data_IF_703306479987
#
_entry.id   IF_703306479987
#
_cell.length_a   1.000
_cell.length_b   1.000
_cell.length_c   1.000
_cell.angle_alpha   90.00
_cell.angle_beta   90.00
_cell.angle_gamma   90.00
#
_symmetry.space_group_name_H-M   'P 1'
#
loop_
_entity.id
_entity.type
_entity.pdbx_description
1 polymer ?
#
# COMPACT_ATOMS: atom_id res chain seq x y z
N UNK A 1 0.29 -45.23 50.07
CA UNK A 1 1.25 -44.23 49.36
C UNK A 1 1.19 -44.26 48.08
N UNK A 2 0.07 -44.28 47.09
CA UNK A 2 0.05 -43.52 46.25
C UNK A 2 -0.26 -42.09 45.66
N UNK A 3 -0.84 -41.26 46.75
CA UNK A 3 -0.97 -40.02 45.97
C UNK A 3 -0.13 -39.14 45.45
N UNK A 4 1.10 -39.45 45.51
CA UNK A 4 2.50 -38.45 45.78
C UNK A 4 3.00 -38.93 44.52
N UNK A 5 2.53 -39.65 43.37
CA UNK A 5 2.72 -39.66 42.13
C UNK A 5 1.77 -38.72 40.70
N UNK A 6 0.81 -39.43 40.94
CA UNK A 6 -0.23 -38.49 40.37
C UNK A 6 -0.66 -37.41 40.48
N UNK A 7 0.18 -36.64 41.47
CA UNK A 7 0.59 -35.14 41.55
C UNK A 7 1.10 -34.48 40.37
N UNK A 8 2.97 -35.29 40.22
CA UNK A 8 4.33 -35.16 39.60
C UNK A 8 3.46 -35.86 38.03
N UNK A 9 2.52 -36.85 37.76
CA UNK A 9 2.02 -37.26 36.42
C UNK A 9 1.02 -35.88 36.18
N UNK A 10 0.27 -35.49 36.73
CA UNK A 10 -0.44 -34.30 36.48
C UNK A 10 -0.05 -33.29 36.20
N UNK A 11 0.77 -32.45 37.03
CA UNK A 11 1.69 -31.24 36.48
C UNK A 11 2.40 -31.59 35.32
N UNK A 12 3.20 -32.71 35.14
CA UNK A 12 3.90 -32.95 33.60
C UNK A 12 3.23 -32.70 32.63
N UNK A 13 1.57 -33.66 32.67
CA UNK A 13 0.90 -32.96 31.77
C UNK A 13 0.42 -32.27 31.11
N UNK A 14 0.09 -31.25 32.11
CA UNK A 14 0.33 -29.78 32.18
C UNK A 14 1.33 -29.17 31.27
N UNK A 15 2.09 -29.33 31.87
CA UNK A 15 3.51 -28.36 31.15
C UNK A 15 4.02 -29.26 29.73
N UNK A 16 3.86 -30.12 29.33
CA UNK A 16 3.66 -30.72 27.74
C UNK A 16 2.50 -29.75 27.27
N UNK A 17 0.94 -29.80 27.72
CA UNK A 17 0.23 -28.75 27.35
C UNK A 17 0.56 -27.58 26.59
N UNK A 18 1.18 -26.38 28.10
CA UNK A 18 1.94 -25.36 27.88
C UNK A 18 2.80 -25.34 26.64
N UNK A 19 3.61 -26.32 26.30
CA UNK A 19 4.95 -26.15 25.88
C UNK A 19 4.23 -26.26 24.39
N UNK A 20 3.13 -27.29 23.77
CA UNK A 20 2.46 -27.36 22.78
C UNK A 20 1.89 -25.60 22.43
N UNK A 21 1.00 -25.24 23.40
CA UNK A 21 1.04 -24.05 22.92
C UNK A 21 1.29 -23.37 22.86
N UNK A 22 2.62 -22.61 23.45
CA UNK A 22 3.36 -22.03 23.12
C UNK A 22 4.06 -22.13 21.65
N UNK A 23 4.38 -23.23 20.99
CA UNK A 23 5.07 -24.05 19.84
C UNK A 23 3.87 -23.49 18.92
N UNK A 24 2.47 -23.41 19.00
CA UNK A 24 1.07 -23.42 18.74
C UNK A 24 1.38 -21.20 18.27
N UNK A 25 1.49 -20.91 19.47
CA UNK A 25 1.53 -19.30 19.45
C UNK A 25 2.67 -18.92 18.63
N UNK A 26 3.93 -19.44 18.70
CA UNK A 26 4.92 -18.46 17.90
C UNK A 26 4.69 -19.21 16.32
N UNK A 27 3.99 -20.39 15.92
CA UNK A 27 3.74 -20.73 14.55
C UNK A 27 2.88 -19.43 14.00
N UNK A 28 1.63 -19.43 14.77
CA UNK A 28 0.94 -18.28 14.45
C UNK A 28 1.11 -16.67 14.42
N UNK A 29 2.11 -16.34 15.62
CA UNK A 29 2.92 -14.93 15.14
C UNK A 29 3.92 -14.65 14.09
N UNK A 30 4.83 -16.12 13.46
CA UNK A 30 5.33 -16.51 12.42
C UNK A 30 4.31 -16.17 11.14
N UNK A 31 3.44 -16.78 11.19
CA UNK A 31 2.43 -16.35 9.82
C UNK A 31 1.94 -15.32 9.54
N UNK A 32 1.49 -14.38 10.85
CA UNK A 32 0.93 -12.81 11.08
C UNK A 32 2.52 -11.88 10.37
N UNK A 33 3.70 -12.45 11.04
CA UNK A 33 4.77 -11.60 10.08
C UNK A 33 4.83 -11.86 8.97
N UNK A 34 4.45 -12.80 7.97
CA UNK A 34 4.89 -13.19 6.82
C UNK A 34 3.99 -12.73 6.38
N UNK A 35 2.80 -12.72 6.14
CA UNK A 35 1.62 -11.83 5.71
C UNK A 35 1.65 -10.42 6.00
N UNK A 36 2.07 -10.00 6.63
CA UNK A 36 2.22 -8.40 7.19
C UNK A 36 3.19 -8.12 6.16
N UNK A 37 4.22 -8.80 5.90
CA UNK A 37 4.94 -8.46 5.09
C UNK A 37 4.70 -8.66 3.47
N UNK A 38 3.60 -9.42 3.04
CA UNK A 38 3.12 -9.69 2.22
C UNK A 38 2.79 -8.43 1.24
N UNK A 39 1.76 -8.01 2.56
CA UNK A 39 1.39 -6.75 2.68
C UNK A 39 1.55 -5.53 2.55
N UNK A 40 2.93 -5.26 3.15
CA UNK A 40 3.38 -4.20 3.15
C UNK A 40 4.39 -4.21 1.43
N UNK A 41 4.78 -5.57 0.82
CA UNK A 41 5.39 -5.36 -0.30
C UNK A 41 4.33 -4.63 -1.49
N UNK A 42 2.88 -5.42 -1.27
CA UNK A 42 1.46 -4.73 -2.19
C UNK A 42 1.21 -3.96 -2.08
N UNK A 43 1.65 -2.97 -0.66
CA UNK A 43 1.28 -1.46 -0.45
C UNK A 43 2.36 -0.71 -1.26
N UNK A 44 3.35 -0.94 -1.08
CA UNK A 44 4.99 -0.81 -1.66
C UNK A 44 4.60 -0.59 -3.72
N UNK A 45 4.17 -2.10 -3.86
CA UNK A 45 3.99 -2.14 -5.41
C UNK A 45 3.03 -0.92 -5.95
N UNK A 46 1.84 -0.98 -5.20
CA UNK A 46 0.61 0.04 -5.49
C UNK A 46 0.79 1.02 -5.11
N UNK A 47 1.85 2.02 -4.46
CA UNK A 47 2.46 3.44 -4.65
C UNK A 47 3.37 3.43 -5.58
N UNK A 48 4.07 2.45 -6.19
CA UNK A 48 4.82 2.47 -7.19
C UNK A 48 4.37 2.57 -8.59
N UNK A 49 3.20 1.84 -8.69
CA UNK A 49 2.37 2.26 -9.45
C UNK A 49 1.41 3.59 -9.69
N UNK A 50 1.02 3.78 -8.53
CA UNK A 50 0.59 5.26 -8.05
C UNK A 50 1.40 6.70 -8.59
N UNK A 51 2.38 6.17 -7.82
CA UNK A 51 4.04 7.40 -8.95
C UNK A 51 4.36 7.37 -9.98
N UNK A 52 3.95 6.23 -10.68
CA UNK A 52 4.34 6.30 -12.35
C UNK A 52 3.28 6.26 -12.65
N UNK A 53 1.88 6.26 -12.62
CA UNK A 53 1.22 6.86 -13.22
C UNK A 53 0.68 8.53 -13.01
N UNK A 54 1.07 8.78 -11.71
CA UNK A 54 0.89 10.33 -11.49
C UNK A 54 2.01 11.10 -12.56
N UNK A 55 3.30 10.55 -12.63
CA UNK A 55 4.44 11.08 -13.32
C UNK A 55 4.16 11.29 -15.20
N UNK A 56 3.64 9.70 -15.20
CA UNK A 56 4.13 9.64 -16.77
C UNK A 56 2.50 10.20 -17.45
N UNK A 57 1.42 10.45 -16.44
CA UNK A 57 0.32 11.21 -16.96
C UNK A 57 0.75 12.49 -17.24
N UNK A 58 1.46 12.95 -16.00
CA UNK A 58 2.00 14.76 -16.01
C UNK A 58 3.05 14.95 -17.24
N UNK A 59 4.14 14.13 -17.72
CA UNK A 59 4.75 13.91 -18.42
C UNK A 59 3.86 13.87 -20.24
N UNK A 60 3.06 13.21 -20.27
CA UNK A 60 2.32 12.81 -22.00
C UNK A 60 1.20 14.33 -21.53
N UNK A 61 0.24 14.94 -20.77
CA UNK A 61 -0.44 15.85 -20.66
C UNK A 61 0.23 17.50 -20.76
N UNK A 62 1.73 17.64 -20.17
CA UNK A 62 2.96 18.45 -20.59
C UNK A 62 3.14 18.83 -21.86
N UNK A 63 3.57 17.20 -22.62
CA UNK A 63 3.66 17.20 -24.16
C UNK A 63 2.70 17.91 -24.92
N UNK A 64 1.10 17.13 -24.99
CA UNK A 64 0.13 17.52 -25.39
C UNK A 64 0.07 19.64 -25.00
N UNK A 65 0.43 20.02 -23.76
CA UNK A 65 0.09 21.19 -23.21
C UNK A 65 1.29 22.15 -24.79
N UNK A 66 2.63 21.48 -24.38
CA UNK A 66 3.20 22.29 -25.14
C UNK A 66 3.31 22.36 -26.80
N UNK A 67 2.84 21.05 -27.08
CA UNK A 67 2.09 21.17 -28.31
C UNK A 67 1.38 22.15 -28.61
N UNK A 68 0.03 22.13 -27.89
CA UNK A 68 -0.53 23.37 -28.06
C UNK A 68 -0.47 24.52 -28.41
N UNK A 69 0.41 25.04 -27.13
CA UNK A 69 1.46 26.74 -27.07
C UNK A 69 1.84 26.67 -28.23
N UNK A 70 2.79 25.61 -28.79
CA UNK A 70 3.03 25.56 -30.29
C UNK A 70 2.66 25.81 -30.95
N UNK A 71 1.53 25.15 -31.34
CA UNK A 71 0.46 25.04 -32.08
C UNK A 71 -0.31 26.69 -32.37
N UNK A 72 -0.72 27.32 -31.28
CA UNK A 72 -1.03 28.49 -31.16
C UNK A 72 -0.28 29.46 -31.73
N UNK A 73 0.89 29.39 -31.19
CA UNK A 73 2.06 30.45 -32.01
C UNK A 73 2.19 30.68 -33.00
N UNK A 74 2.36 29.35 -33.90
CA UNK A 74 2.37 28.80 -34.96
C UNK A 74 1.53 29.56 -36.09
N UNK A 75 0.16 29.18 -35.49
CA UNK A 75 -0.76 29.79 -35.89
C UNK A 75 -1.17 31.58 -35.92
N UNK A 76 -1.23 32.14 -34.87
CA UNK A 76 -1.12 33.39 -34.54
C UNK A 76 0.15 33.79 -35.52
N UNK A 77 1.16 33.51 -35.47
CA UNK A 77 2.32 33.86 -36.62
C UNK A 77 1.85 34.14 -37.89
N UNK A 78 1.24 32.71 -38.35
CA UNK A 78 0.54 33.63 -39.44
C UNK A 78 -0.63 33.91 -39.98
N UNK A 79 -1.34 34.36 -38.92
CA UNK A 79 -2.07 35.89 -38.91
C UNK A 79 -1.74 36.90 -39.07
N UNK A 80 -0.56 37.07 -38.36
CA UNK A 80 0.66 38.25 -38.48
C UNK A 80 1.44 38.20 -39.66
N UNK A 81 1.38 37.55 -40.75
CA UNK A 81 2.30 37.29 -41.42
C UNK A 81 1.34 38.23 -42.69
N UNK A 82 -0.22 37.93 -42.49
CA UNK A 82 -0.54 39.01 -43.48
C UNK A 82 -0.45 40.87 -43.14
N UNK A 83 -0.10 41.13 -44.36
CA UNK A 83 0.17 42.49 -44.34
C UNK A 83 -1.03 42.99 -45.52
N UNK A 84 -2.04 43.99 -45.12
CA UNK A 84 -2.76 44.42 -46.07
C UNK A 84 -1.94 45.70 -47.44
N UNK A 85 -1.12 46.17 -47.00
CA UNK A 85 -0.23 47.04 -47.23
C UNK A 85 0.78 47.10 -47.90
N UNK A 86 1.24 45.67 -47.79
CA UNK A 86 2.52 45.14 -48.67
C UNK A 86 2.75 45.76 -50.00
N UNK A 87 3.80 45.84 -50.25
CA UNK A 87 3.87 45.47 -52.03
C UNK A 87 3.77 44.01 -52.57
N UNK A 88 3.71 44.02 -54.51
CA UNK A 88 3.71 42.69 -54.55
C UNK A 88 4.70 41.51 -54.21
N UNK A 89 5.74 42.21 -53.79
CA UNK A 89 6.87 41.17 -53.71
C UNK A 89 7.06 40.67 -51.79
N UNK A 90 6.60 41.73 -51.40
CA UNK A 90 6.75 41.50 -49.99
C UNK A 90 5.25 40.55 -49.58
N UNK A 91 4.45 40.70 -50.21
CA UNK A 91 2.86 39.76 -49.85
C UNK A 91 3.44 38.70 -50.77
N UNK A 92 4.11 38.02 -51.58
CA UNK A 92 4.44 36.88 -52.49
C UNK A 92 5.25 36.46 -51.37
N UNK A 93 6.46 37.32 -50.47
CA UNK A 93 7.06 36.47 -49.55
C UNK A 93 6.72 36.16 -48.23
N UNK A 94 5.47 36.38 -47.76
CA UNK A 94 5.05 36.93 -46.85
C UNK A 94 3.72 36.08 -46.85
N UNK A 95 3.04 35.45 -48.01
CA UNK A 95 2.34 34.20 -48.51
C UNK A 95 3.19 32.88 -48.13
N UNK A 96 4.44 32.87 -48.91
CA UNK A 96 5.22 31.72 -48.77
C UNK A 96 5.63 31.52 -47.44
N UNK A 97 5.62 32.16 -46.54
CA UNK A 97 6.19 31.94 -45.04
C UNK A 97 4.68 31.72 -44.09
N UNK A 98 3.51 32.00 -44.00
CA UNK A 98 2.12 31.73 -44.25
C UNK A 98 2.16 30.20 -44.19
N UNK A 99 1.89 30.23 -45.37
CA UNK A 99 1.82 28.74 -45.92
C UNK A 99 3.01 27.94 -45.16
N UNK A 100 3.98 28.16 -45.06
CA UNK A 100 4.78 27.11 -43.80
C UNK A 100 4.04 27.29 -41.94
N UNK A 101 4.37 28.34 -41.81
CA UNK A 101 3.91 28.27 -40.67
C UNK A 101 2.77 27.74 -40.06
N UNK A 102 1.81 27.99 -41.12
CA UNK A 102 0.20 27.36 -41.13
C UNK A 102 0.47 25.52 -41.30
N UNK A 103 1.06 25.31 -42.17
CA UNK A 103 1.56 24.06 -42.59
C UNK A 103 2.17 23.34 -40.87
N UNK A 104 3.35 23.62 -40.50
CA UNK A 104 3.90 23.53 -39.46
C UNK A 104 2.53 23.37 -37.88
N UNK A 105 1.80 24.43 -37.96
CA UNK A 105 0.49 24.40 -37.13
C UNK A 105 -0.45 23.24 -37.45
N UNK A 106 -0.89 23.01 -38.41
CA UNK A 106 -1.53 21.91 -38.60
C UNK A 106 -0.78 20.60 -38.59
N UNK A 107 0.26 20.29 -38.88
CA UNK A 107 1.01 19.53 -38.66
C UNK A 107 0.61 18.78 -37.17
N UNK A 108 1.28 19.78 -35.94
CA UNK A 108 1.46 19.61 -34.62
C UNK A 108 0.21 19.11 -33.92
N UNK A 109 -1.06 19.96 -34.69
CA UNK A 109 -2.27 19.86 -34.13
C UNK A 109 -3.08 18.65 -34.47
N UNK A 110 -2.36 17.77 -35.78
CA UNK A 110 -2.85 16.59 -36.46
C UNK A 110 -2.46 15.58 -35.54
N UNK A 111 -1.47 15.55 -34.42
CA UNK A 111 -0.80 14.52 -34.00
C UNK A 111 -0.20 14.15 -32.42
N UNK A 112 -0.40 15.91 -31.88
CA UNK A 112 0.21 15.77 -30.49
C UNK A 112 -0.57 16.42 -29.46
N UNK A 113 -1.93 16.83 -29.12
CA UNK A 113 -2.91 17.14 -28.62
C UNK A 113 -4.49 16.57 -29.43
N UNK A 114 -5.53 16.59 -27.90
CA UNK A 114 -6.85 16.38 -28.34
C UNK A 114 -7.81 17.62 -28.15
N UNK A 115 -8.27 17.78 -29.59
CA UNK A 115 -9.32 19.20 -29.50
C UNK A 115 -10.20 18.95 -27.83
N UNK A 116 -10.68 17.71 -27.27
CA UNK A 116 -11.53 17.89 -26.83
C UNK A 116 -11.23 18.22 -25.40
N UNK A 117 -10.07 19.12 -25.20
CA UNK A 117 -9.45 19.24 -23.89
C UNK A 117 -9.07 21.15 -23.95
N UNK A 118 -9.60 21.48 -25.05
CA UNK A 118 -9.92 22.70 -25.54
C UNK A 118 -11.18 23.07 -25.31
N UNK A 119 -10.68 24.37 -24.21
CA UNK A 119 -12.25 25.17 -23.87
C UNK A 119 -12.64 25.76 -24.38
N UNK A 120 -14.12 26.35 -24.25
CA UNK A 120 -14.84 26.92 -25.01
C UNK A 120 -14.04 28.73 -25.70
N UNK A 121 -13.53 28.68 -24.68
CA UNK A 121 -12.40 29.78 -24.41
C UNK A 121 -11.44 29.86 -25.26
N UNK A 122 -10.88 28.54 -25.70
CA UNK A 122 -9.48 28.38 -26.77
C UNK A 122 -8.66 28.48 -25.96
N UNK A 123 -8.58 27.92 -24.36
CA UNK A 123 -7.40 27.92 -23.63
C UNK A 123 -7.38 26.24 -23.07
N UNK A 124 -6.15 25.38 -23.11
CA UNK A 124 -6.36 23.88 -22.71
C UNK A 124 -6.51 23.43 -21.47
N UNK A 125 -7.32 22.87 -21.60
CA UNK A 125 -7.61 22.35 -19.91
C UNK A 125 -6.60 20.95 -19.50
N UNK A 126 -5.81 21.30 -19.44
CA UNK A 126 -4.53 20.13 -18.46
C UNK A 126 -5.21 19.84 -17.23
N UNK A 127 -5.82 20.12 -16.56
CA UNK A 127 -6.35 19.67 -15.30
C UNK A 127 -7.68 18.71 -15.76
N UNK A 128 -8.52 18.79 -16.63
CA UNK A 128 -9.06 17.63 -17.21
C UNK A 128 -8.04 16.61 -17.46
N UNK A 129 -7.75 16.53 -18.49
CA UNK A 129 -6.76 15.74 -19.11
C UNK A 129 -5.95 15.17 -18.22
N UNK A 130 -5.40 15.41 -17.08
CA UNK A 130 -4.97 14.66 -16.12
C UNK A 130 -5.77 14.00 -15.26
N UNK A 131 -6.84 14.50 -14.94
CA UNK A 131 -7.98 14.01 -14.08
C UNK A 131 -8.26 12.61 -14.79
N UNK A 132 -8.89 12.93 -16.03
CA UNK A 132 -9.37 11.68 -17.08
C UNK A 132 -8.42 10.53 -17.17
N UNK A 133 -6.75 10.76 -16.79
CA UNK A 133 -5.78 9.88 -17.59
C UNK A 133 -5.50 9.51 -16.00
N UNK A 134 -5.78 9.80 -14.48
CA UNK A 134 -5.90 8.80 -13.65
C UNK A 134 -7.21 8.50 -13.19
N UNK A 135 -7.87 8.88 -13.40
CA UNK A 135 -9.11 8.17 -13.40
C UNK A 135 -9.01 6.87 -14.08
N UNK A 136 -8.40 6.83 -15.80
CA UNK A 136 -8.77 6.00 -16.60
C UNK A 136 -7.33 4.29 -16.14
N UNK A 137 -6.29 5.08 -15.66
CA UNK A 137 -5.06 4.18 -14.60
C UNK A 137 -5.90 3.34 -13.22
N UNK A 138 -6.56 4.49 -12.49
CA UNK A 138 -7.43 4.12 -11.40
C UNK A 138 -8.11 2.94 -11.66
N UNK A 139 -8.72 2.74 -13.27
CA UNK A 139 -9.58 1.45 -13.28
C UNK A 139 -8.86 0.03 -13.86
N UNK A 140 -7.50 0.93 -14.79
CA UNK A 140 -7.03 -0.62 -15.09
C UNK A 140 -5.52 -1.01 -14.51
N UNK A 141 -5.21 -0.16 -13.12
CA UNK A 141 -4.08 -0.85 -11.79
C UNK A 141 -4.93 -0.03 -10.53
N UNK A 142 -4.92 -1.24 -10.08
CA UNK A 142 -4.62 -1.00 -8.35
C UNK A 142 -3.62 0.38 -7.68
N UNK A 143 -3.92 1.43 -7.58
CA UNK A 143 -3.14 2.92 -7.01
C UNK A 143 -3.10 2.56 -5.88
N UNK A 144 -4.46 2.22 -4.72
CA UNK A 144 -4.72 2.46 -3.71
C UNK A 144 -3.74 1.65 -2.60
N UNK A 145 -2.85 2.21 -2.44
CA UNK A 145 -1.25 1.75 -1.31
C UNK A 145 -2.06 2.00 0.04
N UNK A 146 -3.14 2.04 0.71
CA UNK A 146 -3.81 2.52 1.60
C UNK A 146 -4.00 0.89 2.37
N UNK A 147 -4.80 0.60 1.88
CA UNK A 147 -6.06 -1.24 2.39
C UNK A 147 -4.55 -2.24 2.82
N UNK A 148 -3.44 -2.00 1.75
CA UNK A 148 -2.64 -2.94 2.06
C UNK A 148 -1.63 -2.57 3.34
N UNK A 149 -1.48 -1.23 3.73
CA UNK A 149 -0.44 -0.70 4.96
C UNK A 149 -1.50 -1.23 6.26
N UNK A 150 -3.01 -0.77 6.25
CA UNK A 150 -3.31 -1.01 7.27
C UNK A 150 -4.12 -2.34 7.33
N UNK A 151 -3.83 -3.50 6.12
CA UNK A 151 -3.82 -4.79 6.53
C UNK A 151 -2.85 -4.76 7.41
N UNK A 152 -1.62 -4.70 6.52
CA UNK A 152 0.04 -5.08 7.56
C UNK A 152 -0.27 -4.60 8.78
N UNK A 153 -0.54 -3.85 9.53
CA UNK A 153 -0.47 -2.82 10.61
C UNK A 153 -1.76 -3.68 11.23
N UNK A 154 -2.60 -4.06 11.13
CA UNK A 154 -3.39 -5.13 11.91
C UNK A 154 -2.89 -6.45 12.09
N UNK A 155 -2.06 -7.17 10.84
CA UNK A 155 -1.09 -8.11 11.29
C UNK A 155 -0.04 -8.39 12.00
N UNK A 156 0.34 -7.20 12.18
CA UNK A 156 1.80 -6.96 12.89
C UNK A 156 1.19 -6.90 14.51
N UNK A 157 0.26 -6.00 14.39
CA UNK A 157 -0.68 -6.06 15.80
C UNK A 157 -1.13 -7.55 16.70
N UNK A 158 -1.64 -8.10 15.25
CA UNK A 158 -2.04 -9.43 15.85
C UNK A 158 -0.71 -10.38 15.99
N UNK A 159 0.24 -10.20 15.57
CA UNK A 159 1.50 -10.87 15.58
C UNK A 159 2.76 -10.30 17.16
N UNK A 160 2.56 -9.43 17.39
CA UNK A 160 3.09 -8.58 18.32
C UNK A 160 2.01 -8.82 19.69
N UNK A 161 0.90 -8.84 19.73
CA UNK A 161 0.35 -9.77 20.54
C UNK A 161 0.40 -10.90 20.95
N UNK A 162 0.25 -12.22 19.77
CA UNK A 162 0.52 -13.43 20.08
C UNK A 162 2.45 -13.18 21.06
N UNK A 163 2.97 -12.72 20.38
CA UNK A 163 4.50 -12.84 20.58
C UNK A 163 4.51 -12.47 22.62
N UNK A 164 3.66 -11.54 22.83
CA UNK A 164 3.44 -11.06 23.77
C UNK A 164 2.91 -12.41 24.89
N UNK A 165 1.51 -13.14 24.24
CA UNK A 165 1.26 -14.00 24.89
C UNK A 165 2.13 -15.08 25.16
N UNK A 166 3.31 -15.55 24.59
CA UNK A 166 4.29 -16.42 24.98
C UNK A 166 4.87 -16.13 26.30
N UNK A 167 4.98 -14.52 26.37
CA UNK A 167 5.42 -14.71 27.85
C UNK A 167 4.76 -15.21 29.08
N UNK A 168 3.17 -14.87 28.98
CA UNK A 168 2.35 -15.80 29.78
C UNK A 168 2.83 -17.36 30.00
N UNK A 169 2.67 -17.48 28.60
CA UNK A 169 2.75 -19.02 28.82
C UNK A 169 4.18 -19.45 29.36
N UNK A 170 5.40 -18.77 29.10
CA UNK A 170 6.65 -19.06 30.01
C UNK A 170 6.48 -18.96 31.24
N UNK A 171 5.45 -17.65 32.18
CA UNK A 171 5.43 -17.82 33.23
C UNK A 171 4.76 -19.20 33.79
N UNK A 172 3.88 -19.56 33.00
CA UNK A 172 2.84 -21.05 32.94
C UNK A 172 3.70 -22.19 33.27
N UNK A 173 4.90 -22.21 32.13
CA UNK A 173 5.96 -23.34 32.72
C UNK A 173 6.28 -23.02 33.75
N UNK A 174 7.00 -22.13 34.07
CA UNK A 174 7.70 -21.91 35.14
C UNK A 174 7.19 -22.27 36.75
N UNK A 175 5.95 -21.53 36.51
CA UNK A 175 5.25 -21.88 37.86
C UNK A 175 5.37 -23.38 37.95
N UNK A 176 4.14 -23.89 36.65
CA UNK A 176 4.62 -25.42 36.49
C UNK A 176 5.87 -26.48 37.27
N UNK A 177 6.32 -25.68 36.81
CA UNK A 177 8.30 -26.33 37.11
C UNK A 177 8.67 -26.50 38.33
N UNK A 178 8.25 -25.15 39.19
CA UNK A 178 8.14 -24.85 40.72
C UNK A 178 7.43 -25.71 41.22
N UNK A 179 6.04 -25.85 41.10
CA UNK A 179 5.26 -26.98 41.15
C UNK A 179 5.83 -28.45 41.69
N UNK A 180 6.46 -28.88 40.75
CA UNK A 180 7.07 -30.29 40.33
C UNK A 180 8.46 -30.38 41.57
N UNK A 181 8.81 -29.36 41.60
CA UNK A 181 10.68 -29.40 42.48
C UNK A 181 10.11 -28.77 44.10
N UNK A 182 8.92 -28.44 44.33
CA UNK A 182 8.76 -28.33 46.06
C UNK A 182 7.31 -29.00 46.08
N UNK A 183 8.45 -30.00 47.61
CA UNK A 183 7.42 -31.39 48.08
C UNK A 183 6.46 -30.57 49.44
N UNK A 184 6.74 -28.93 49.78
CA UNK A 184 5.08 -28.87 50.61
C UNK A 184 4.31 -28.58 50.34
N UNK A 185 3.29 -28.20 50.88
CA UNK A 185 1.66 -27.75 50.27
C UNK A 185 2.05 -26.32 49.55
N UNK A 186 2.87 -25.69 49.25
CA UNK A 186 2.80 -24.82 48.76
C UNK A 186 2.73 -25.28 47.07
N UNK A 187 3.16 -26.37 47.12
CA UNK A 187 3.60 -26.72 45.20
C UNK A 187 2.21 -26.94 44.91
N UNK A 188 0.68 -26.97 45.66
CA UNK A 188 -0.26 -26.77 44.78
C UNK A 188 -0.80 -24.83 44.57
N UNK A 189 -0.20 -24.29 45.31
CA UNK A 189 -0.41 -22.92 44.82
C UNK A 189 0.23 -22.25 43.80
N UNK A 190 1.29 -22.99 43.50
CA UNK A 190 2.43 -23.00 42.29
C UNK A 190 1.82 -23.57 41.04
N UNK A 191 1.36 -24.56 41.44
CA UNK A 191 0.22 -25.66 40.24
C UNK A 191 -0.78 -24.47 39.95
N UNK A 192 -1.75 -24.17 40.89
CA UNK A 192 -2.53 -23.65 40.32
C UNK A 192 -2.97 -22.23 39.69
N UNK A 193 -1.51 -21.03 40.10
CA UNK A 193 -0.86 -20.10 39.52
C UNK A 193 -0.07 -20.37 38.06
N UNK A 194 0.51 -21.73 37.73
CA UNK A 194 0.49 -22.20 36.74
C UNK A 194 -0.19 -22.76 35.47
N UNK A 195 -1.29 -23.21 35.93
CA UNK A 195 -2.40 -23.47 35.63
C UNK A 195 -3.51 -22.19 34.89
N UNK A 196 -3.45 -21.32 35.88
CA UNK A 196 -4.53 -19.58 36.12
C UNK A 196 -3.69 -18.90 34.91
N UNK A 197 -2.22 -18.90 35.16
CA UNK A 197 -1.82 -18.62 33.58
C UNK A 197 -1.13 -19.15 32.63
N UNK A 198 -1.54 -20.62 32.40
CA UNK A 198 -1.99 -21.58 31.22
C UNK A 198 -3.10 -21.34 30.67
N UNK A 199 -4.28 -20.66 30.95
CA UNK A 199 -5.68 -20.78 30.54
C UNK A 199 -5.65 -19.18 30.17
N UNK A 200 -4.98 -18.18 30.38
CA UNK A 200 -4.91 -17.06 30.17
C UNK A 200 -3.66 -17.40 28.76
N UNK A 201 -2.79 -17.79 28.74
CA UNK A 201 -2.13 -18.17 27.27
C UNK A 201 -3.09 -18.51 26.37
N UNK A 202 -4.03 -19.59 27.11
CA UNK A 202 -4.88 -19.93 26.29
C UNK A 202 -6.33 -19.31 25.32
N UNK A 203 -6.32 -18.38 25.97
CA UNK A 203 -7.29 -17.40 25.89
C UNK A 203 -6.48 -16.41 25.13
N UNK A 204 -5.44 -15.77 25.15
CA UNK A 204 -4.60 -15.03 24.71
C UNK A 204 -4.50 -15.66 23.25
N UNK A 205 -4.33 -17.12 22.86
CA UNK A 205 -4.23 -17.73 21.69
C UNK A 205 -5.59 -17.36 20.84
N UNK A 206 -6.81 -16.93 21.40
CA UNK A 206 -7.81 -17.08 20.99
C UNK A 206 -8.09 -15.73 20.40
N UNK A 207 -7.84 -15.25 21.48
CA UNK A 207 -8.40 -13.51 21.12
C UNK A 207 -7.25 -13.20 20.13
N UNK A 208 -5.90 -13.63 19.93
CA UNK A 208 -5.32 -13.06 19.42
C UNK A 208 -5.22 -13.75 17.61
N UNK A 209 -5.82 -14.49 17.93
CA UNK A 209 -6.41 -15.10 16.12
C UNK A 209 -7.67 -14.46 15.65
N UNK A 210 -8.80 -14.42 16.63
CA UNK A 210 -10.45 -14.44 16.28
C UNK A 210 -10.84 -12.56 16.86
N UNK A 211 -10.09 -12.00 17.60
CA UNK A 211 -10.53 -10.53 17.75
C UNK A 211 -9.73 -9.65 17.34
N UNK A 212 -8.38 -9.96 16.98
CA UNK A 212 -7.55 -8.71 16.26
C UNK A 212 -6.95 -9.35 14.63
#
# INVERSE_FOLDING_TARGET
>A
MEKKDNFKSWVAVLTALVTVLGASAACLASVAVSSAADQDFSGLDASIRAQKAEIINHVYAYEHYRAFTAYFRYNELGYLMHDPNADSEANARNAAIQQEVWGVASGISSVFFSPRYINPDGQYDLEQELQEAFAQDAQDSDLNAEPYFEESDRLRRQSSFLTADMIVLAFSFWFLTLAQATEKKIKYLWAALGALAGLAGLGGIIIGRFLL
#
